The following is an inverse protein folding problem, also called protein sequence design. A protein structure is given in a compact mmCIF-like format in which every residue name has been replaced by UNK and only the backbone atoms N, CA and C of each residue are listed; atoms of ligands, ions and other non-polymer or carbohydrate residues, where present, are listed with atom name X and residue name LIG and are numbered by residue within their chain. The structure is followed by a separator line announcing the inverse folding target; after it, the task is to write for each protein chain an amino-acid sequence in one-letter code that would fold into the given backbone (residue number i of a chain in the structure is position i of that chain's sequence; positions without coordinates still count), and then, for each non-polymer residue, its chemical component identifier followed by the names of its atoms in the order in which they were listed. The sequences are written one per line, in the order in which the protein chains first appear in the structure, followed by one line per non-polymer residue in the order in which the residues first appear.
data_IF_101285762735
#
_entry.id   IF_101285762735
#
_cell.length_a   1.000
_cell.length_b   1.000
_cell.length_c   1.000
_cell.angle_alpha   90.00
_cell.angle_beta   90.00
_cell.angle_gamma   90.00
#
_symmetry.space_group_name_H-M   'P 1'
#
loop_
_entity.id
_entity.type
_entity.pdbx_description
1 polymer ?
#
# COMPACT_ATOMS: atom_id res chain seq x y z
N UNK A 1 -6.03 12.72 -10.96
CA UNK A 1 -4.66 12.41 -10.67
C UNK A 1 -3.49 13.11 -11.74
N UNK A 2 -3.10 14.13 -12.06
CA UNK A 2 -1.72 13.52 -12.39
C UNK A 2 0.05 12.43 -12.29
N UNK A 3 -0.49 11.49 -12.81
CA UNK A 3 0.81 10.83 -12.53
C UNK A 3 1.95 11.24 -13.39
N UNK A 4 3.35 11.47 -12.65
CA UNK A 4 4.30 11.99 -13.58
C UNK A 4 5.14 10.41 -13.24
N UNK A 5 5.36 9.84 -14.39
CA UNK A 5 5.79 8.74 -14.90
C UNK A 5 7.86 9.01 -14.67
N UNK A 6 8.65 8.31 -14.01
CA UNK A 6 9.92 8.84 -13.71
C UNK A 6 10.72 8.57 -15.00
N UNK A 7 9.77 8.09 -16.08
CA UNK A 7 10.50 7.66 -17.75
C UNK A 7 9.32 7.88 -18.10
N UNK A 8 9.94 8.71 -19.57
CA UNK A 8 9.03 9.01 -20.40
C UNK A 8 8.45 7.30 -21.03
N UNK A 9 7.16 7.28 -20.65
CA UNK A 9 6.32 6.50 -21.35
C UNK A 9 5.43 7.11 -22.16
N UNK A 10 4.97 6.23 -23.34
CA UNK A 10 3.91 6.81 -24.30
C UNK A 10 3.29 5.79 -24.66
N UNK A 11 2.44 5.43 -23.48
CA UNK A 11 1.07 4.44 -23.78
C UNK A 11 -0.07 4.80 -24.50
N UNK A 12 -0.36 3.75 -24.84
CA UNK A 12 -2.11 4.21 -25.74
C UNK A 12 -3.01 3.82 -24.52
N UNK A 13 -3.96 5.05 -24.86
CA UNK A 13 -5.40 5.18 -24.04
C UNK A 13 -5.59 4.34 -23.10
N UNK A 14 -5.70 3.07 -23.62
CA UNK A 14 -6.11 2.18 -22.70
C UNK A 14 -5.01 1.60 -22.11
N UNK A 15 -3.81 1.20 -21.91
CA UNK A 15 -2.88 0.79 -21.03
C UNK A 15 -2.50 2.18 -19.97
N UNK A 16 -2.83 3.31 -20.24
CA UNK A 16 -2.97 4.71 -19.40
C UNK A 16 -4.21 4.39 -18.80
N UNK A 17 -4.96 4.26 -19.01
CA UNK A 17 -6.42 3.54 -18.31
C UNK A 17 -6.21 2.71 -17.00
N UNK A 18 -5.14 1.41 -17.20
CA UNK A 18 -5.30 0.19 -16.78
C UNK A 18 -4.18 0.37 -15.82
N UNK A 19 -3.17 1.30 -15.79
CA UNK A 19 -2.23 1.87 -15.38
C UNK A 19 -2.61 2.66 -14.06
N UNK A 20 -3.70 3.40 -14.46
CA UNK A 20 -4.14 4.60 -13.60
C UNK A 20 -5.41 3.69 -12.29
N UNK A 21 -5.78 3.02 -13.22
CA UNK A 21 -6.47 1.72 -11.75
C UNK A 21 -5.73 0.82 -11.14
N UNK A 22 -4.60 0.83 -11.78
CA UNK A 22 -3.62 -0.06 -11.17
C UNK A 22 -3.23 1.02 -9.54
N UNK A 23 -2.76 2.30 -10.27
CA UNK A 23 -2.17 3.08 -9.10
C UNK A 23 -3.60 3.27 -7.97
N UNK A 24 -4.73 3.28 -8.63
CA UNK A 24 -5.84 3.64 -7.21
C UNK A 24 -6.23 2.21 -6.87
N UNK A 25 -5.79 1.18 -7.21
CA UNK A 25 -6.08 -0.40 -5.98
C UNK A 25 -5.04 -0.42 -5.07
N UNK A 26 -3.92 0.24 -5.98
CA UNK A 26 -3.11 0.02 -4.83
C UNK A 26 -2.71 1.22 -3.62
N UNK A 27 -2.88 2.27 -4.27
CA UNK A 27 -3.55 3.23 -3.17
C UNK A 27 -4.39 3.21 -1.97
N UNK A 28 -5.78 2.63 -2.49
CA UNK A 28 -6.64 2.03 -1.68
C UNK A 28 -6.15 0.86 -0.64
N UNK A 29 -5.40 0.20 -1.01
CA UNK A 29 -5.32 -1.56 -0.48
C UNK A 29 -3.70 -0.36 0.39
N UNK A 30 -3.18 0.42 0.15
CA UNK A 30 -2.44 0.87 1.56
C UNK A 30 -3.29 1.60 2.31
N UNK A 31 -3.61 2.59 2.24
CA UNK A 31 -4.42 3.19 2.82
C UNK A 31 -5.56 2.47 3.86
N UNK A 32 -5.66 1.12 3.33
CA UNK A 32 -6.94 0.24 4.03
C UNK A 32 -6.06 -0.20 4.92
N UNK A 33 -4.44 -0.70 4.51
CA UNK A 33 -3.42 -1.32 5.26
C UNK A 33 -2.96 -0.51 6.68
N UNK A 34 -3.06 1.38 6.31
CA UNK A 34 -2.66 2.35 7.11
C UNK A 34 -4.37 1.60 8.14
N UNK A 35 -5.15 1.69 7.94
CA UNK A 35 -6.52 1.82 8.74
C UNK A 35 -6.68 0.62 9.51
N UNK A 36 -6.75 -0.51 8.89
CA UNK A 36 -6.30 -1.71 9.81
C UNK A 36 -4.83 -1.38 11.22
N UNK A 37 -3.99 -1.05 10.18
CA UNK A 37 -2.59 -0.76 11.28
C UNK A 37 -3.06 0.01 12.35
N UNK A 38 -4.13 1.18 12.42
CA UNK A 38 -4.36 2.18 13.54
C UNK A 38 -5.62 1.41 14.26
N UNK A 39 -6.20 0.70 14.25
CA UNK A 39 -7.45 0.33 14.66
C UNK A 39 -8.23 -0.97 14.74
N UNK A 40 -7.04 -1.73 13.92
CA UNK A 40 -7.34 -3.43 14.14
C UNK A 40 -6.26 -3.78 15.66
N UNK A 41 -6.69 -4.74 16.30
CA UNK A 41 -5.85 -5.43 17.66
C UNK A 41 -4.41 -5.82 16.91
N UNK A 42 -3.10 -5.47 17.82
CA UNK A 42 -2.10 -5.59 17.69
C UNK A 42 -1.70 -7.56 17.41
N UNK A 43 -2.28 -7.97 17.81
CA UNK A 43 -2.22 -9.66 18.04
C UNK A 43 -2.74 -9.64 16.76
N UNK A 44 -3.89 -9.25 15.91
CA UNK A 44 -4.00 -9.65 14.65
C UNK A 44 -3.66 -9.32 13.12
N UNK A 45 -3.24 -8.40 13.76
CA UNK A 45 -2.19 -7.59 12.66
C UNK A 45 -0.87 -6.69 12.84
N UNK A 46 -0.32 -7.05 13.94
CA UNK A 46 0.83 -6.37 14.36
C UNK A 46 1.94 -6.54 13.71
N UNK A 47 1.90 -7.25 12.23
CA UNK A 47 3.22 -7.97 11.90
C UNK A 47 2.84 -7.58 10.53
N UNK A 48 3.90 -7.58 9.20
CA UNK A 48 3.48 -7.43 7.64
C UNK A 48 2.91 -8.83 7.49
N UNK A 49 3.39 -10.05 7.83
CA UNK A 49 3.42 -11.24 7.83
C UNK A 49 1.68 -11.46 8.30
N UNK A 50 1.00 -11.42 9.41
CA UNK A 50 -0.31 -10.87 9.51
C UNK A 50 -1.28 -10.19 8.91
N UNK A 51 -0.95 -9.57 8.35
CA UNK A 51 -1.49 -8.61 7.01
C UNK A 51 -1.84 -9.24 6.04
N UNK A 52 -0.65 -9.76 5.70
CA UNK A 52 -0.57 -10.44 4.56
C UNK A 52 -1.87 -11.38 4.25
N UNK A 53 -2.25 -12.19 5.80
CA UNK A 53 -3.50 -12.85 5.64
C UNK A 53 -4.90 -12.67 5.66
N UNK A 54 -5.00 -11.32 5.64
CA UNK A 54 -5.94 -10.35 5.53
C UNK A 54 -6.37 -10.03 4.04
N UNK A 55 -5.40 -10.06 3.27
CA UNK A 55 -5.58 -10.15 1.60
C UNK A 55 -6.53 -10.97 0.96
N UNK A 56 -7.18 -12.11 1.37
CA UNK A 56 -8.01 -12.54 0.86
C UNK A 56 -9.42 -11.71 1.21
N UNK A 57 -9.81 -11.74 2.29
CA UNK A 57 -10.93 -10.77 2.75
C UNK A 57 -10.72 -9.78 2.44
N UNK A 58 -10.05 -8.91 2.19
CA UNK A 58 -10.11 -7.72 1.09
C UNK A 58 -10.35 -7.76 -0.72
N UNK A 59 -10.19 -9.05 -1.03
CA UNK A 59 -10.71 -9.04 -2.29
C UNK A 59 -11.78 -9.73 -2.88
N UNK A 60 -12.62 -9.83 -1.34
CA UNK A 60 -14.10 -9.72 -1.38
C UNK A 60 -14.60 -8.51 -1.29
N UNK A 61 -14.25 -7.70 -0.17
CA UNK A 61 -14.67 -6.47 0.28
C UNK A 61 -14.18 -5.34 -1.18
N UNK A 62 -13.45 -5.09 -2.18
CA UNK A 62 -12.86 -4.35 -2.41
C UNK A 62 -12.47 -4.57 -4.03
N UNK A 63 -12.64 -3.84 -5.20
CA UNK A 63 -12.05 -3.85 -6.45
C UNK A 63 -11.01 -4.15 -6.77
N UNK A 64 -9.92 -5.01 -5.68
CA UNK A 64 -8.61 -5.59 -5.69
C UNK A 64 -8.96 -6.92 -6.20
N UNK A 65 -9.99 -7.37 -6.47
CA UNK A 65 -10.19 -8.82 -6.60
C UNK A 65 -9.22 -9.16 -8.11
N UNK A 66 -9.36 -8.65 -9.01
CA UNK A 66 -8.67 -8.90 -10.51
C UNK A 66 -7.26 -8.58 -9.99
N UNK A 67 -6.41 -7.99 -9.10
CA UNK A 67 -5.10 -7.96 -8.86
C UNK A 67 -4.34 -8.54 -8.12
N UNK A 68 -3.32 -9.63 -9.05
CA UNK A 68 -2.71 -10.55 -8.43
C UNK A 68 -2.33 -10.43 -7.05
N UNK A 69 -2.33 -11.33 -5.54
CA UNK A 69 -2.51 -11.23 -4.31
C UNK A 69 -1.26 -10.34 -3.97
N UNK A 70 0.01 -11.24 -4.80
CA UNK A 70 1.39 -10.59 -4.78
C UNK A 70 1.84 -9.64 -4.74
N UNK A 71 1.25 -8.56 -5.48
CA UNK A 71 0.86 -6.83 -6.07
C UNK A 71 0.34 -6.03 -4.93
N UNK A 72 -0.53 -6.75 -3.93
CA UNK A 72 -1.01 -6.79 -3.16
C UNK A 72 -0.34 -6.29 -1.73
N UNK A 73 0.89 -8.16 -1.56
CA UNK A 73 1.36 -7.99 -0.37
C UNK A 73 2.72 -6.85 -0.65
N UNK A 74 3.06 -6.80 -2.17
CA UNK A 74 4.24 -5.73 -2.15
C UNK A 74 3.43 -4.46 -1.37
N UNK A 75 2.43 -3.82 -1.63
CA UNK A 75 1.57 -2.70 -1.11
C UNK A 75 1.89 -2.96 0.55
N UNK A 76 1.30 -3.40 1.03
CA UNK A 76 1.75 -3.87 2.62
C UNK A 76 2.88 -4.13 2.94
N UNK A 77 3.70 -4.76 2.45
CA UNK A 77 5.64 -4.43 2.93
C UNK A 77 5.67 -3.27 2.74
N UNK A 78 5.44 -2.51 1.80
CA UNK A 78 6.00 -1.01 1.05
C UNK A 78 5.54 -0.10 2.72
N UNK A 79 4.24 -0.69 3.17
CA UNK A 79 3.82 0.30 3.96
C UNK A 79 4.59 0.23 5.62
N UNK A 80 5.16 -1.33 5.51
CA UNK A 80 5.53 -1.74 6.95
C UNK A 80 7.03 -1.07 6.32
N UNK A 81 8.07 -1.11 5.77
CA UNK A 81 8.98 -0.92 4.90
C UNK A 81 8.76 1.02 5.68
N UNK A 82 8.18 1.85 5.21
CA UNK A 82 8.24 2.79 5.85
C UNK A 82 7.67 3.43 7.28
N UNK A 83 7.31 2.30 7.44
CA UNK A 83 7.34 2.28 9.12
C UNK A 83 8.27 2.43 10.15
N UNK A 84 9.24 1.39 9.17
CA UNK A 84 10.44 0.77 9.93
C UNK A 84 11.62 2.32 9.79
N UNK A 85 11.54 2.72 8.51
CA UNK A 85 12.40 3.66 8.02
C UNK A 85 11.94 4.96 9.17
N UNK A 86 10.83 5.42 9.21
CA UNK A 86 10.02 6.52 9.72
C UNK A 86 10.88 6.50 11.52
N UNK A 87 10.83 5.34 12.03
CA UNK A 87 11.31 4.93 13.16
C UNK A 87 12.67 5.34 13.15
N UNK A 88 13.12 4.55 12.46
CA UNK A 88 14.90 4.97 12.40
C UNK A 88 15.16 6.32 12.16
N UNK A 89 14.62 6.82 11.67
CA UNK A 89 14.68 8.29 10.98
C UNK A 89 14.59 8.98 13.23
N UNK A 90 13.52 9.07 13.70
CA UNK A 90 13.28 9.56 14.76
C UNK A 90 14.18 9.05 16.10
N UNK A 91 14.55 7.67 15.86
CA UNK A 91 16.10 7.41 16.74
C UNK A 91 16.92 7.68 16.36
N UNK A 92 17.59 8.03 15.15
CA UNK A 92 18.50 9.09 14.91
C UNK A 92 18.16 10.77 15.27
N UNK A 93 17.32 10.96 15.90
CA UNK A 93 17.07 12.29 16.17
C UNK A 93 16.48 13.61 15.07
N UNK A 94 16.48 12.76 14.04
CA UNK A 94 15.42 13.82 13.07
C UNK A 94 14.32 13.83 13.10
N UNK A 95 13.69 15.28 12.88
CA UNK A 95 12.02 15.97 13.21
C UNK A 95 11.37 15.52 12.01
N UNK A 96 10.84 14.43 12.58
CA UNK A 96 9.41 13.74 11.09
C UNK A 96 8.06 13.59 11.44
N UNK A 97 7.35 13.89 11.05
CA UNK A 97 6.25 13.40 11.21
C UNK A 97 5.46 11.74 11.25
N UNK A 98 4.21 11.84 10.79
CA UNK A 98 3.84 10.48 10.64
C UNK A 98 3.54 10.16 9.19
N UNK A 99 3.20 8.90 8.68
CA UNK A 99 2.70 8.65 7.40
C UNK A 99 1.15 9.04 7.19
N UNK A 100 1.06 9.60 6.37
CA UNK A 100 -0.04 10.20 5.75
C UNK A 100 -0.46 9.37 4.32
#
# INVERSE_FOLDING_TARGET
MEYGHRYPAYPTQEVAGELERHIDIHRQAYNYTRYEYENVDADNIGSTYKHHYRLPDWKDQFVSSEVNSKALQRTVTRFYDNLDGLSEQKQNGRKVGKLR
#
